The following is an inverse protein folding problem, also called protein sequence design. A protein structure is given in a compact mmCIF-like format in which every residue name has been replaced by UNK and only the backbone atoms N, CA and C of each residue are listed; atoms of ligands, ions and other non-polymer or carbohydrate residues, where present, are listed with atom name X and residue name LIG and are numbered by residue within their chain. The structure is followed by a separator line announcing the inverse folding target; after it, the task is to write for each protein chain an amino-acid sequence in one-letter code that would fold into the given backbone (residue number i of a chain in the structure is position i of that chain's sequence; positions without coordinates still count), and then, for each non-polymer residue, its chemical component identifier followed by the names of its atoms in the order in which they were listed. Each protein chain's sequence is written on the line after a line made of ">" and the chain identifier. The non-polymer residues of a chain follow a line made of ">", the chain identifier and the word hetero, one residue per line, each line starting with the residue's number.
data_IF_987037395404
#
_entry.id   IF_987037395404
#
_cell.length_a   1.000
_cell.length_b   1.000
_cell.length_c   1.000
_cell.angle_alpha   90.00
_cell.angle_beta   90.00
_cell.angle_gamma   90.00
#
_symmetry.space_group_name_H-M   'P 1'
#
loop_
_entity.id
_entity.type
_entity.pdbx_description
1 polymer ?
#
# COMPACT_ATOMS: atom_id res chain seq x y z
N UNK A 1 14.27 5.75 -23.47
CA UNK A 1 15.56 6.22 -23.32
C UNK A 1 16.44 7.61 -24.41
N UNK A 2 17.70 7.92 -23.88
CA UNK A 2 18.13 9.48 -24.18
C UNK A 2 17.91 10.90 -23.92
N UNK A 3 17.05 10.95 -22.77
CA UNK A 3 18.00 12.48 -22.27
C UNK A 3 18.18 13.39 -23.00
N UNK A 4 16.79 14.46 -23.39
CA UNK A 4 17.59 15.73 -23.26
C UNK A 4 16.32 16.76 -22.36
N UNK A 5 15.03 15.94 -21.84
CA UNK A 5 14.31 16.45 -21.20
C UNK A 5 14.56 16.57 -19.67
N UNK A 6 16.04 16.57 -19.54
CA UNK A 6 16.48 17.82 -18.34
C UNK A 6 15.74 18.19 -18.31
N UNK A 7 15.01 18.79 -17.40
CA UNK A 7 14.35 20.17 -17.06
C UNK A 7 15.54 21.05 -16.63
N UNK A 8 15.25 22.30 -17.71
CA UNK A 8 15.65 23.58 -17.12
C UNK A 8 15.40 23.66 -16.08
N UNK A 9 14.57 23.29 -14.96
CA UNK A 9 14.06 23.38 -13.72
C UNK A 9 14.02 22.20 -13.28
N UNK A 10 14.60 21.93 -11.55
CA UNK A 10 14.85 20.21 -10.96
C UNK A 10 13.48 20.54 -10.98
N UNK A 11 12.12 19.78 -12.10
CA UNK A 11 11.04 19.49 -11.65
C UNK A 11 10.99 18.02 -11.66
N UNK A 12 10.50 17.72 -11.15
CA UNK A 12 10.47 15.73 -10.75
C UNK A 12 9.32 15.23 -10.96
N UNK A 13 8.56 15.82 -11.54
CA UNK A 13 6.92 15.62 -11.90
C UNK A 13 6.52 16.86 -12.95
N UNK A 14 5.41 16.54 -14.18
CA UNK A 14 5.11 17.17 -14.79
C UNK A 14 3.67 16.84 -14.95
N UNK A 15 2.66 17.83 -14.64
CA UNK A 15 1.19 17.66 -14.86
C UNK A 15 0.39 18.25 -16.30
N UNK A 16 -0.50 17.65 -16.25
CA UNK A 16 -0.98 18.04 -18.02
C UNK A 16 -2.67 17.91 -18.03
N UNK A 17 -3.47 18.35 -18.63
CA UNK A 17 -4.69 18.04 -18.97
C UNK A 17 -5.03 16.96 -20.28
N UNK A 18 -3.75 17.02 -20.94
CA UNK A 18 -3.30 15.91 -22.01
C UNK A 18 -3.87 14.24 -21.31
N UNK A 19 -3.75 13.47 -22.26
CA UNK A 19 -4.41 11.68 -21.18
C UNK A 19 -3.73 10.96 -20.64
N UNK A 20 -1.81 11.93 -21.00
CA UNK A 20 -0.94 11.21 -19.94
C UNK A 20 -0.78 11.39 -18.66
N UNK A 21 -1.86 12.78 -18.47
CA UNK A 21 -1.67 13.25 -17.39
C UNK A 21 -0.82 14.09 -16.59
N UNK A 22 0.35 12.83 -16.10
CA UNK A 22 1.35 13.60 -15.25
C UNK A 22 2.66 12.36 -15.66
N UNK A 23 3.47 13.39 -15.95
CA UNK A 23 4.99 12.87 -16.34
C UNK A 23 5.76 13.00 -15.36
N UNK A 24 6.31 11.61 -14.83
CA UNK A 24 7.44 11.48 -13.59
C UNK A 24 8.72 11.60 -14.27
N UNK A 25 9.44 12.44 -13.71
CA UNK A 25 10.70 12.71 -14.32
C UNK A 25 11.64 11.51 -13.09
N UNK A 26 12.37 10.27 -13.21
CA UNK A 26 12.79 9.31 -12.28
C UNK A 26 13.97 9.81 -11.82
N UNK A 27 13.82 10.00 -10.09
CA UNK A 27 15.19 10.65 -8.96
C UNK A 27 16.44 9.73 -8.98
N UNK A 28 16.15 8.59 -9.42
CA UNK A 28 17.53 7.56 -9.38
C UNK A 28 18.43 7.44 -10.34
N UNK A 29 18.08 7.86 -11.62
CA UNK A 29 18.74 8.26 -13.23
C UNK A 29 19.28 9.56 -13.03
N UNK A 30 19.33 10.45 -11.98
CA UNK A 30 19.61 11.66 -11.97
C UNK A 30 21.61 11.25 -12.42
N UNK A 31 22.13 10.76 -12.40
CA UNK A 31 23.18 10.92 -12.36
C UNK A 31 24.04 9.69 -13.42
N UNK A 32 23.08 9.44 -14.09
CA UNK A 32 23.62 8.33 -15.38
C UNK A 32 23.78 8.98 -16.32
N UNK A 33 25.11 8.30 -16.83
CA UNK A 33 25.60 9.15 -18.32
C UNK A 33 24.27 9.47 -19.44
N UNK A 34 24.86 10.56 -20.23
CA UNK A 34 23.47 11.36 -20.98
C UNK A 34 23.29 10.53 -22.35
N UNK A 35 24.34 9.64 -22.66
CA UNK A 35 24.70 8.49 -23.70
C UNK A 35 24.12 7.40 -23.67
N UNK A 36 23.59 7.12 -22.49
CA UNK A 36 23.03 6.00 -21.86
C UNK A 36 21.78 5.36 -21.79
N UNK A 37 20.83 4.25 -21.95
CA UNK A 37 19.86 4.20 -21.77
C UNK A 37 18.83 4.92 -20.74
N UNK A 38 17.90 5.71 -20.81
CA UNK A 38 17.47 6.13 -19.45
C UNK A 38 15.68 5.67 -19.51
N UNK A 39 15.28 5.59 -18.32
CA UNK A 39 13.95 5.19 -18.18
C UNK A 39 12.96 6.45 -18.00
N UNK A 40 11.75 6.79 -18.48
CA UNK A 40 10.99 7.84 -18.16
C UNK A 40 9.28 7.35 -17.95
N UNK A 41 9.17 7.96 -16.44
CA UNK A 41 7.22 7.34 -16.05
C UNK A 41 6.85 8.43 -17.12
N UNK A 42 6.18 8.25 -18.39
CA UNK A 42 5.47 9.01 -19.12
C UNK A 42 4.22 8.98 -18.73
N UNK A 43 3.53 8.36 -18.14
CA UNK A 43 2.14 8.55 -17.75
C UNK A 43 1.99 7.70 -16.96
N UNK A 44 1.12 7.93 -15.30
CA UNK A 44 0.60 7.68 -14.06
C UNK A 44 -0.69 8.24 -13.97
N UNK A 45 -1.67 7.75 -14.09
CA UNK A 45 -2.74 8.09 -14.11
C UNK A 45 -3.81 7.44 -13.30
N UNK A 46 -4.72 7.43 -12.42
CA UNK A 46 -5.24 7.22 -11.79
C UNK A 46 -7.14 7.37 -12.08
N UNK A 47 -8.36 7.15 -11.61
CA UNK A 47 -9.34 6.77 -12.06
C UNK A 47 -9.95 6.85 -13.67
N UNK A 48 -10.38 7.43 -14.01
CA UNK A 48 -11.40 7.64 -15.06
C UNK A 48 -10.33 7.33 -16.37
N UNK A 49 -8.75 8.28 -15.94
CA UNK A 49 -8.18 8.53 -17.13
C UNK A 49 -7.18 6.99 -17.05
N UNK A 50 -7.16 6.27 -15.80
CA UNK A 50 -6.40 5.06 -16.21
C UNK A 50 -7.01 4.16 -16.83
N UNK A 51 -8.10 3.90 -16.85
CA UNK A 51 -9.23 3.25 -17.87
C UNK A 51 -8.97 3.38 -19.17
N UNK A 52 -9.13 4.74 -19.51
CA UNK A 52 -8.68 5.49 -20.50
C UNK A 52 -7.75 5.31 -21.51
N UNK A 53 -6.51 5.39 -20.71
CA UNK A 53 -5.39 4.85 -21.18
C UNK A 53 -4.87 2.64 -21.54
N UNK A 54 -5.63 2.21 -20.33
CA UNK A 54 -5.47 0.88 -19.87
C UNK A 54 -6.62 0.11 -21.42
N UNK A 55 -7.53 0.99 -21.93
CA UNK A 55 -8.02 0.28 -22.94
C UNK A 55 -6.65 0.21 -24.59
N UNK A 56 -5.73 0.91 -24.33
CA UNK A 56 -4.66 0.66 -25.25
C UNK A 56 -3.57 -0.03 -24.82
N UNK A 57 -3.57 -0.50 -23.30
CA UNK A 57 -2.35 -1.76 -23.07
C UNK A 57 -2.63 -3.48 -23.90
N UNK A 58 -1.64 -3.69 -23.61
CA UNK A 58 -1.82 -5.04 -24.55
C UNK A 58 -1.77 -6.05 -23.73
N UNK A 59 -2.13 -7.43 -23.68
CA UNK A 59 -1.10 -8.41 -22.08
C UNK A 59 0.10 -8.36 -22.48
N UNK A 60 0.50 -8.03 -23.94
CA UNK A 60 1.56 -8.57 -24.29
C UNK A 60 2.73 -7.40 -24.77
N UNK A 61 2.39 -6.78 -23.70
CA UNK A 61 3.50 -5.53 -23.81
C UNK A 61 5.06 -5.49 -24.13
N UNK A 62 5.48 -5.09 -24.76
CA UNK A 62 5.02 -4.30 -25.71
C UNK A 62 4.48 -4.53 -27.78
N UNK A 63 3.96 -5.46 -27.65
CA UNK A 63 3.63 -6.34 -28.48
C UNK A 63 2.02 -5.68 -28.90
N UNK A 64 1.62 -5.01 -30.12
CA UNK A 64 -0.14 -4.61 -30.39
C UNK A 64 -0.17 -3.20 -29.63
N UNK A 65 0.74 -2.77 -29.03
CA UNK A 65 0.61 -1.40 -28.03
C UNK A 65 0.59 0.26 -29.03
N UNK A 66 0.76 0.03 -30.75
CA UNK A 66 1.31 1.13 -31.33
C UNK A 66 0.48 2.46 -31.44
N UNK A 67 -0.62 2.24 -30.92
CA UNK A 67 -1.69 3.42 -30.96
C UNK A 67 -1.34 4.01 -29.37
N UNK A 68 -1.19 3.48 -27.96
CA UNK A 68 -0.68 3.64 -27.19
C UNK A 68 0.34 4.27 -27.20
N UNK A 69 1.64 4.05 -27.63
CA UNK A 69 3.01 4.59 -28.36
C UNK A 69 2.89 5.88 -28.72
N UNK A 70 1.66 6.11 -29.99
CA UNK A 70 1.61 6.90 -30.81
C UNK A 70 1.21 7.89 -29.74
N UNK A 71 -0.21 7.68 -28.99
CA UNK A 71 -0.72 8.55 -27.86
C UNK A 71 0.05 9.26 -27.39
N UNK A 72 1.25 8.39 -26.61
CA UNK A 72 2.22 8.85 -25.85
C UNK A 72 3.21 9.21 -25.81
N UNK A 73 3.64 9.48 -27.01
CA UNK A 73 4.80 10.24 -27.99
C UNK A 73 4.30 11.57 -28.04
N UNK A 74 2.75 11.49 -28.62
CA UNK A 74 2.31 12.52 -28.57
C UNK A 74 2.08 13.62 -27.70
N UNK A 75 1.60 13.45 -26.76
CA UNK A 75 1.42 13.83 -25.58
C UNK A 75 2.86 14.27 -25.17
N UNK A 76 3.74 13.74 -25.06
CA UNK A 76 4.86 13.87 -24.54
C UNK A 76 5.67 15.07 -25.09
N UNK A 77 5.76 15.03 -26.49
CA UNK A 77 6.04 15.87 -27.26
C UNK A 77 5.19 17.42 -27.30
N UNK A 78 3.51 17.35 -26.69
CA UNK A 78 2.96 18.52 -26.81
C UNK A 78 3.52 18.96 -25.43
N UNK A 79 3.67 18.53 -24.23
CA UNK A 79 3.87 18.59 -23.03
C UNK A 79 5.60 19.25 -22.95
N UNK A 80 6.27 18.88 -23.82
CA UNK A 80 7.52 19.42 -23.86
C UNK A 80 7.78 20.51 -25.15
N UNK A 81 7.31 20.86 -25.74
CA UNK A 81 6.98 22.13 -27.21
C UNK A 81 7.50 23.57 -26.30
N UNK A 82 7.94 24.32 -26.53
CA UNK A 82 7.97 25.31 -26.11
C UNK A 82 8.69 26.44 -27.13
N UNK A 83 8.28 27.92 -26.95
CA UNK A 83 8.62 28.45 -27.93
C UNK A 83 10.13 28.38 -28.67
N UNK A 84 10.88 28.13 -27.68
CA UNK A 84 12.07 27.41 -28.10
C UNK A 84 12.61 26.40 -29.22
N UNK A 85 11.61 25.63 -29.08
CA UNK A 85 11.36 24.12 -29.77
C UNK A 85 10.24 23.75 -30.35
N UNK A 86 10.13 23.26 -31.64
CA UNK A 86 8.55 23.48 -32.22
C UNK A 86 8.13 22.09 -31.33
N UNK A 87 6.72 21.92 -32.05
CA UNK A 87 6.06 20.46 -31.59
C UNK A 87 6.52 19.02 -32.41
N UNK A 88 6.87 19.65 -33.97
CA UNK A 88 7.23 18.78 -35.04
C UNK A 88 8.91 18.29 -34.53
N UNK A 89 9.81 19.08 -34.55
CA UNK A 89 11.26 18.99 -33.67
C UNK A 89 11.35 18.15 -32.60
N UNK A 90 10.37 18.78 -31.50
CA UNK A 90 10.25 18.07 -30.33
C UNK A 90 10.12 16.66 -30.34
N UNK A 91 8.65 16.18 -31.29
CA UNK A 91 7.92 14.94 -31.57
C UNK A 91 9.27 14.09 -32.17
N UNK A 92 10.15 14.78 -33.72
CA UNK A 92 11.01 14.10 -34.00
C UNK A 92 12.00 13.50 -33.02
N UNK A 93 12.51 14.53 -32.35
CA UNK A 93 13.78 14.31 -31.25
C UNK A 93 13.25 12.91 -30.50
N UNK A 94 11.42 13.13 -29.20
CA UNK A 94 11.56 12.57 -28.70
C UNK A 94 11.30 10.92 -29.16
N UNK A 95 10.41 10.40 -30.56
CA UNK A 95 10.47 9.52 -31.18
C UNK A 95 12.13 8.91 -31.27
N UNK A 96 12.99 9.70 -32.07
CA UNK A 96 14.10 9.07 -32.19
C UNK A 96 14.68 8.42 -31.18
N UNK A 97 14.24 8.81 -29.90
CA UNK A 97 14.89 8.49 -28.86
C UNK A 97 13.73 7.22 -27.87
N UNK A 98 13.00 6.88 -28.65
CA UNK A 98 12.35 5.56 -28.49
C UNK A 98 12.66 4.20 -28.47
N UNK A 99 12.82 3.39 -27.29
CA UNK A 99 13.10 2.35 -27.95
C UNK A 99 12.51 1.08 -27.84
N UNK A 100 11.94 0.96 -26.04
CA UNK A 100 11.00 0.23 -25.79
C UNK A 100 10.17 0.85 -25.14
N UNK A 101 9.03 0.45 -24.68
CA UNK A 101 7.90 0.31 -23.19
C UNK A 101 7.53 -0.66 -22.66
N UNK A 102 6.97 -0.08 -21.48
CA UNK A 102 6.19 -1.32 -20.61
C UNK A 102 4.98 -0.43 -20.12
N UNK A 103 4.21 -0.81 -19.98
CA UNK A 103 2.53 -0.42 -19.51
C UNK A 103 1.75 -1.34 -18.68
N UNK A 104 1.15 -0.77 -17.51
CA UNK A 104 0.55 -1.62 -16.65
C UNK A 104 -0.89 -1.36 -16.74
N UNK A 105 -1.81 -2.12 -16.04
CA UNK A 105 -3.62 -1.55 -15.36
C UNK A 105 -3.09 -2.63 -14.51
N UNK A 106 -3.80 -1.87 -13.28
CA UNK A 106 -3.73 -2.38 -12.00
C UNK A 106 -5.21 -3.33 -11.66
N UNK A 107 -6.09 -2.48 -12.76
CA UNK A 107 -7.64 -2.96 -12.93
C UNK A 107 -7.82 -4.18 -13.78
N UNK A 108 -6.93 -5.12 -14.84
CA UNK A 108 -6.47 -6.10 -15.67
C UNK A 108 -5.88 -7.39 -14.54
N UNK A 109 -5.46 -6.91 -13.50
CA UNK A 109 -4.42 -7.71 -12.55
C UNK A 109 -4.98 -8.55 -12.00
N UNK A 110 -5.67 -10.10 -12.58
CA UNK A 110 -6.23 -11.52 -11.78
C UNK A 110 -5.90 -10.89 -10.17
N UNK A 111 -5.32 -11.22 -9.67
CA UNK A 111 -4.82 -11.14 -8.48
C UNK A 111 -4.78 -9.61 -7.63
N UNK A 112 -5.16 -8.43 -7.96
CA UNK A 112 -5.74 -7.15 -7.85
C UNK A 112 -7.25 -6.95 -8.47
N UNK A 113 -7.58 -6.53 -7.51
CA UNK A 113 -9.28 -5.82 -8.19
C UNK A 113 -9.05 -4.64 -8.65
N UNK A 114 -8.42 -3.72 -8.57
CA UNK A 114 -7.83 -2.25 -8.75
C UNK A 114 -6.82 -1.99 -8.35
N UNK A 115 -6.19 -0.88 -8.30
CA UNK A 115 -5.03 -0.27 -7.39
C UNK A 115 -4.77 -0.51 -6.37
N UNK A 116 -5.97 0.45 -5.95
CA UNK A 116 -6.10 0.47 -3.99
C UNK A 116 -6.95 0.77 -3.76
N UNK A 117 -7.62 0.68 -2.33
CA UNK A 117 -8.63 1.35 -2.05
C UNK A 117 -8.65 3.17 -2.06
N UNK A 118 -9.90 3.22 -2.50
CA UNK A 118 -10.70 4.69 -2.46
C UNK A 118 -11.96 4.84 -1.90
N UNK A 119 -12.16 5.30 -1.02
CA UNK A 119 -13.39 5.78 -0.60
C UNK A 119 -14.30 6.69 -1.25
N UNK A 120 -15.41 6.52 -1.21
CA UNK A 120 -16.58 7.18 -1.62
C UNK A 120 -16.98 8.26 -0.49
N UNK A 121 -17.73 9.35 -0.52
CA UNK A 121 -18.41 9.93 0.57
C UNK A 121 -18.84 8.74 1.21
N UNK A 122 -18.58 8.72 2.72
CA UNK A 122 -19.32 8.50 4.12
C UNK A 122 -18.93 6.78 3.87
N UNK A 123 -18.39 6.20 2.95
CA UNK A 123 -17.91 4.49 2.89
C UNK A 123 -17.32 4.68 4.01
N UNK A 124 -15.92 5.46 4.54
CA UNK A 124 -15.39 4.98 5.59
C UNK A 124 -15.92 5.07 7.21
N UNK A 125 -17.28 5.90 7.35
CA UNK A 125 -18.29 5.68 8.63
C UNK A 125 -18.41 4.09 8.64
N UNK A 126 -18.73 3.86 7.85
CA UNK A 126 -19.65 2.63 7.43
C UNK A 126 -18.79 1.28 7.52
N UNK A 127 -17.77 1.58 6.60
CA UNK A 127 -16.84 0.31 5.93
C UNK A 127 -15.86 -0.29 6.85
N UNK A 128 -15.12 0.67 7.38
CA UNK A 128 -14.09 0.72 7.68
C UNK A 128 -14.53 0.21 9.04
N UNK A 129 -14.91 0.41 10.12
CA UNK A 129 -15.38 -0.49 11.33
C UNK A 129 -15.92 -1.79 11.25
N UNK A 130 -16.09 -2.12 9.72
CA UNK A 130 -16.77 -3.50 9.58
C UNK A 130 -15.67 -4.60 9.42
N UNK A 131 -14.75 -3.84 8.41
CA UNK A 131 -13.39 -4.57 7.89
C UNK A 131 -12.66 -4.51 9.23
N UNK A 132 -12.51 -3.70 9.71
CA UNK A 132 -11.30 -3.63 11.09
C UNK A 132 -11.64 -4.37 12.06
N UNK A 133 -12.84 -4.56 12.26
CA UNK A 133 -13.40 -5.42 13.71
C UNK A 133 -12.88 -6.92 13.84
N UNK A 134 -12.64 -7.24 14.53
CA UNK A 134 -13.13 -9.44 14.62
C UNK A 134 -13.73 -10.07 14.28
N UNK A 135 -13.62 -10.65 13.24
CA UNK A 135 -14.71 -11.25 11.97
C UNK A 135 -14.72 -12.62 13.27
N UNK A 136 -15.44 -13.55 12.27
CA UNK A 136 -15.75 -15.14 12.93
C UNK A 136 -15.56 -15.37 14.07
N UNK A 137 -16.27 -14.59 15.04
CA UNK A 137 -15.84 -14.69 17.05
C UNK A 137 -14.18 -14.78 17.17
N UNK A 138 -13.50 -13.53 16.21
CA UNK A 138 -11.89 -13.50 16.40
C UNK A 138 -11.15 -14.67 15.48
N UNK A 139 -11.69 -15.33 14.68
CA UNK A 139 -10.93 -16.34 13.84
C UNK A 139 -10.23 -15.86 12.26
N UNK A 140 -11.37 -14.37 12.22
CA UNK A 140 -11.12 -14.19 10.86
C UNK A 140 -10.68 -12.36 10.74
N UNK A 141 -9.59 -12.18 10.80
CA UNK A 141 -8.77 -10.85 10.28
C UNK A 141 -8.35 -10.23 9.07
N UNK A 142 -9.57 -9.34 8.43
CA UNK A 142 -8.94 -8.69 7.40
C UNK A 142 -7.81 -7.82 7.18
N UNK A 143 -6.73 -7.98 7.01
CA UNK A 143 -5.93 -6.95 6.46
C UNK A 143 -5.49 -6.66 5.12
N UNK A 144 -4.32 -5.28 5.31
CA UNK A 144 -4.28 -4.90 3.88
C UNK A 144 -4.27 -3.43 3.86
N UNK A 145 -3.90 -2.68 3.12
CA UNK A 145 -4.01 -1.43 2.76
C UNK A 145 -5.61 -0.98 3.01
N UNK A 146 -6.70 -1.36 2.16
CA UNK A 146 -7.79 -1.18 2.40
C UNK A 146 -8.59 -1.33 3.79
N UNK A 147 -7.68 -2.26 4.78
CA UNK A 147 -7.81 -2.24 5.60
C UNK A 147 -7.61 -1.38 6.87
N UNK A 148 -6.97 -0.33 6.41
CA UNK A 148 -6.06 0.79 7.34
C UNK A 148 -6.66 2.43 6.54
N UNK A 149 -6.41 3.03 8.07
CA UNK A 149 -6.77 4.80 7.75
C UNK A 149 -5.72 5.35 6.57
N UNK A 150 -5.00 5.05 6.37
CA UNK A 150 -3.68 5.00 4.95
C UNK A 150 -3.81 4.27 3.51
N UNK A 151 -5.14 4.32 2.77
CA UNK A 151 -4.89 3.72 2.00
C UNK A 151 -3.98 3.99 0.76
N UNK A 152 -3.66 3.37 -0.19
CA UNK A 152 -2.84 3.28 -1.33
C UNK A 152 -1.34 3.37 -0.81
N UNK A 153 -0.71 3.08 0.57
CA UNK A 153 0.25 3.32 0.79
C UNK A 153 0.86 2.03 1.15
N UNK A 154 2.14 1.30 1.43
CA UNK A 154 2.88 0.11 2.62
C UNK A 154 2.80 0.63 3.92
N UNK A 155 2.44 1.57 4.31
CA UNK A 155 2.36 1.78 5.96
C UNK A 155 0.54 1.42 6.40
N UNK A 156 -0.58 1.55 5.16
CA UNK A 156 -1.36 1.05 5.78
C UNK A 156 -1.47 -0.31 5.74
N UNK A 157 -0.74 -0.96 4.59
CA UNK A 157 -0.96 -2.35 5.21
C UNK A 157 -0.14 -2.90 6.36
N UNK A 158 1.00 -2.17 6.89
CA UNK A 158 1.62 -2.81 7.87
C UNK A 158 0.89 -2.49 9.05
N UNK A 159 0.16 -1.05 9.12
CA UNK A 159 -0.57 -0.96 10.60
C UNK A 159 -2.02 -1.73 10.61
N UNK A 160 -2.55 -2.47 9.79
CA UNK A 160 -3.58 -3.37 9.83
C UNK A 160 -3.15 -4.80 10.03
N UNK A 161 -2.00 -5.24 10.07
CA UNK A 161 -1.09 -6.56 10.22
C UNK A 161 -0.84 -6.83 11.69
N UNK A 162 -0.46 -5.33 11.88
CA UNK A 162 0.08 -5.13 13.43
C UNK A 162 -1.22 -5.07 14.18
N UNK A 163 -1.82 -4.13 13.95
CA UNK A 163 -3.42 -4.31 14.44
C UNK A 163 -4.44 -5.81 15.04
N UNK A 164 -4.12 -6.16 13.40
CA UNK A 164 -4.82 -7.55 13.00
C UNK A 164 -4.37 -8.61 14.65
N UNK A 165 -2.97 -8.85 14.37
CA UNK A 165 -1.91 -9.75 15.58
C UNK A 165 -2.09 -9.15 16.78
N UNK A 166 -2.10 -7.91 17.15
CA UNK A 166 -2.70 -7.43 18.49
C UNK A 166 -4.08 -8.17 18.67
N UNK A 167 -5.24 -7.83 18.08
CA UNK A 167 -6.50 -8.33 18.80
C UNK A 167 -6.60 -9.51 18.90
N UNK A 168 -5.64 -10.37 17.49
CA UNK A 168 -5.62 -11.68 17.83
C UNK A 168 -4.92 -12.83 19.03
N UNK A 169 -4.19 -11.88 20.00
CA UNK A 169 -3.65 -12.44 20.65
C UNK A 169 -3.71 -11.66 22.38
N UNK A 170 -4.69 -10.53 22.14
CA UNK A 170 -5.35 -9.89 23.12
C UNK A 170 -7.07 -10.98 23.53
N UNK A 171 -7.62 -11.38 22.31
CA UNK A 171 -8.72 -12.24 22.53
C UNK A 171 -7.87 -13.89 23.01
N UNK A 172 -7.31 -14.16 22.37
CA UNK A 172 -6.71 -15.41 23.07
C UNK A 172 -6.41 -15.27 24.18
N UNK A 173 -5.47 -14.41 24.91
CA UNK A 173 -5.11 -13.92 26.27
C UNK A 173 -6.05 -13.59 27.45
N UNK A 174 -7.17 -13.06 26.46
CA UNK A 174 -8.18 -13.01 27.42
C UNK A 174 -9.35 -14.53 27.89
N UNK A 175 -9.40 -15.04 26.47
CA UNK A 175 -9.74 -16.38 26.09
C UNK A 175 -9.10 -17.46 27.51
N UNK A 176 -7.84 -17.24 27.24
CA UNK A 176 -7.25 -18.27 28.45
C UNK A 176 -7.36 -17.66 29.61
N UNK A 177 -7.39 -16.77 29.79
CA UNK A 177 -7.50 -16.27 31.62
C UNK A 177 -9.26 -16.79 31.80
N UNK A 178 -9.94 -16.48 31.28
CA UNK A 178 -11.34 -17.08 31.50
C UNK A 178 -11.27 -18.59 31.95
N UNK A 179 -10.54 -19.64 31.24
CA UNK A 179 -10.73 -20.63 30.86
C UNK A 179 -9.82 -21.36 32.08
N UNK A 180 -8.68 -20.59 32.45
CA UNK A 180 -7.49 -21.32 32.99
C UNK A 180 -7.66 -20.47 34.43
N UNK A 181 -8.80 -20.08 35.10
CA UNK A 181 -9.50 -19.27 36.25
C UNK A 181 -8.31 -18.06 36.48
N UNK A 182 -8.32 -17.53 35.51
CA UNK A 182 -7.28 -16.40 35.69
C UNK A 182 -5.66 -16.53 35.72
N UNK A 183 -5.09 -17.92 35.62
CA UNK A 183 -3.96 -18.15 35.12
C UNK A 183 -3.31 -17.86 33.77
N UNK A 184 -4.18 -17.99 32.53
CA UNK A 184 -3.33 -17.39 31.65
C UNK A 184 -2.87 -18.89 31.00
N UNK A 185 -2.97 -18.87 29.64
CA UNK A 185 -1.72 -19.74 28.54
C UNK A 185 -0.53 -18.76 28.27
N UNK A 186 0.76 -19.19 28.98
CA UNK A 186 1.87 -18.92 29.10
C UNK A 186 2.07 -17.92 27.99
N UNK A 187 2.43 -18.97 26.72
CA UNK A 187 2.71 -18.27 25.50
C UNK A 187 1.87 -16.81 25.41
N UNK A 188 0.60 -16.58 25.56
CA UNK A 188 -0.05 -15.70 25.60
C UNK A 188 -0.27 -14.48 26.11
N UNK A 189 0.21 -15.06 27.26
CA UNK A 189 1.06 -13.57 28.22
C UNK A 189 2.15 -13.13 27.74
N UNK A 190 3.16 -13.84 27.45
CA UNK A 190 4.46 -13.50 26.60
C UNK A 190 4.10 -12.68 25.68
N UNK A 191 3.47 -13.16 24.46
CA UNK A 191 2.96 -12.44 23.55
C UNK A 191 1.93 -11.12 23.93
N UNK A 192 1.54 -10.93 25.12
CA UNK A 192 0.89 -9.83 25.44
C UNK A 192 1.70 -8.94 25.67
N UNK A 193 2.70 -9.24 26.43
CA UNK A 193 3.62 -8.84 27.61
C UNK A 193 4.82 -7.49 26.00
N UNK A 194 5.01 -8.50 25.17
CA UNK A 194 5.80 -8.41 23.78
C UNK A 194 5.32 -7.07 23.42
N UNK A 195 3.79 -6.94 23.13
CA UNK A 195 3.29 -6.38 22.44
C UNK A 195 2.75 -5.04 23.00
N UNK A 196 2.84 -5.15 24.49
CA UNK A 196 2.31 -3.87 25.66
C UNK A 196 4.02 -3.47 26.27
N UNK A 197 4.31 -4.06 25.90
CA UNK A 197 5.81 -3.76 26.48
C UNK A 197 6.43 -2.38 25.56
N UNK A 198 7.05 -1.00 26.58
CA UNK A 198 7.83 0.04 25.36
C UNK A 198 9.27 -0.59 24.98
N UNK A 199 9.55 -0.57 23.68
CA UNK A 199 10.76 -0.53 23.39
C UNK A 199 11.40 0.94 23.36
N UNK A 200 12.14 0.76 24.33
CA UNK A 200 12.80 2.00 24.62
C UNK A 200 13.96 2.30 23.35
N UNK A 201 13.26 2.50 22.03
CA UNK A 201 14.54 2.61 21.37
C UNK A 201 14.17 3.45 19.67
N UNK A 202 14.15 4.66 20.11
CA UNK A 202 13.91 5.57 19.02
C UNK A 202 14.70 5.40 17.48
N UNK A 203 15.61 4.36 17.25
CA UNK A 203 16.17 3.61 16.12
C UNK A 203 15.42 3.11 14.90
N UNK A 204 14.35 2.58 15.46
CA UNK A 204 13.40 1.40 14.46
C UNK A 204 12.65 1.93 13.44
N UNK A 205 13.08 1.94 12.43
CA UNK A 205 12.18 2.12 11.22
C UNK A 205 10.76 1.72 11.30
N UNK A 206 9.80 2.76 11.35
CA UNK A 206 8.61 2.43 11.52
C UNK A 206 8.16 2.89 13.10
N UNK A 207 8.75 3.21 14.04
CA UNK A 207 8.85 4.02 15.60
C UNK A 207 8.27 5.56 15.14
N UNK A 208 7.11 5.31 16.22
CA UNK A 208 6.21 4.65 16.52
C UNK A 208 5.15 4.51 15.61
N UNK A 209 4.99 3.11 15.38
CA UNK A 209 3.53 2.88 14.57
C UNK A 209 2.05 3.69 15.16
N UNK A 210 1.18 4.37 14.15
CA UNK A 210 0.56 5.07 14.29
C UNK A 210 -0.41 4.64 15.04
N UNK A 211 -1.15 5.00 15.86
CA UNK A 211 -2.02 5.01 16.82
C UNK A 211 -3.92 4.43 15.83
N UNK A 212 -3.48 3.46 15.28
CA UNK A 212 -4.92 2.63 14.92
C UNK A 212 -5.84 2.18 16.13
N UNK A 213 -7.32 2.72 15.46
CA UNK A 213 -7.91 2.72 16.94
C UNK A 213 -8.12 1.35 17.49
N UNK A 214 -8.28 0.91 18.17
CA UNK A 214 -8.57 -0.55 19.22
C UNK A 214 -9.98 -0.82 19.74
N UNK A 215 -10.63 0.12 20.20
CA UNK A 215 -11.81 0.37 21.22
C UNK A 215 -13.05 0.53 20.63
N UNK A 216 -14.39 0.25 20.40
CA UNK A 216 -15.04 0.99 20.93
C UNK A 216 -15.63 1.35 22.10
N UNK A 217 -16.14 1.93 22.75
CA UNK A 217 -16.67 2.69 24.07
C UNK A 217 -17.19 0.64 25.12
N UNK A 218 -16.63 0.39 26.11
CA UNK A 218 -17.38 -0.96 26.83
C UNK A 218 -18.37 0.12 28.06
N UNK A 219 -18.37 1.30 27.71
CA UNK A 219 -19.71 2.47 28.01
C UNK A 219 -20.72 3.42 27.60
N UNK A 220 -20.73 2.98 26.20
CA UNK A 220 -22.10 3.89 25.85
C UNK A 220 -23.03 2.60 26.40
N UNK A 221 -23.48 3.61 26.96
CA UNK A 221 -25.16 2.92 28.32
C UNK A 221 -26.04 4.95 27.51
N UNK A 222 -25.77 5.58 26.88
CA UNK A 222 -26.67 7.04 26.07
C UNK A 222 -26.08 7.50 24.95
N UNK A 223 -27.56 6.98 24.35
CA UNK A 223 -27.74 7.14 22.70
C UNK A 223 -28.14 8.44 22.54
N UNK A 224 -27.22 9.36 23.35
CA UNK A 224 -27.59 10.99 23.30
C UNK A 224 -26.08 11.92 23.27
N UNK A 225 -24.87 11.60 23.40
CA UNK A 225 -23.91 12.50 23.07
C UNK A 225 -23.57 12.72 22.03
N UNK A 226 -23.24 13.55 21.12
CA UNK A 226 -23.27 14.39 20.05
C UNK A 226 -22.01 12.97 19.09
N UNK A 227 -21.92 12.53 18.16
CA UNK A 227 -21.36 11.90 17.36
C UNK A 227 -19.29 12.85 17.90
N UNK A 228 -18.87 11.88 18.38
CA UNK A 228 -17.53 12.11 18.28
C UNK A 228 -16.69 11.41 17.39
N UNK A 229 -16.06 12.05 16.60
CA UNK A 229 -15.60 11.77 15.18
C UNK A 229 -14.34 10.65 15.34
N UNK A 230 -13.94 10.38 17.10
CA UNK A 230 -12.48 9.85 17.40
C UNK A 230 -13.36 9.13 18.82
N UNK A 231 -13.06 8.05 19.08
CA UNK A 231 -13.05 7.14 20.44
C UNK A 231 -11.92 7.75 21.57
N UNK A 232 -12.74 8.27 22.73
CA UNK A 232 -11.39 9.00 23.53
C UNK A 232 -11.10 7.50 24.25
N UNK A 233 -9.53 7.94 24.27
CA UNK A 233 -8.95 6.89 24.89
C UNK A 233 -9.16 6.62 26.14
N UNK A 234 -9.22 4.95 26.32
CA UNK A 234 -8.74 4.64 27.78
C UNK A 234 -7.97 5.08 28.13
N UNK A 235 -7.86 6.35 29.62
CA UNK A 235 -6.94 6.63 30.16
C UNK A 235 -6.42 7.65 29.74
N UNK A 236 -6.70 8.15 28.44
CA UNK A 236 -5.90 9.50 27.85
C UNK A 236 -4.41 8.95 27.29
N UNK A 237 -4.21 7.66 27.13
CA UNK A 237 -2.94 7.93 26.63
C UNK A 237 -3.07 6.68 25.30
N UNK A 238 -2.67 7.26 24.62
CA UNK A 238 -2.38 6.15 22.99
C UNK A 238 -2.01 5.07 23.40
N UNK A 239 -2.09 4.20 23.47
CA UNK A 239 -0.96 2.73 22.80
C UNK A 239 -0.25 2.81 21.67
N UNK A 240 0.69 3.06 21.41
CA UNK A 240 1.41 3.21 19.80
C UNK A 240 1.11 1.76 19.30
N UNK A 241 1.13 1.85 18.13
CA UNK A 241 1.48 -0.05 17.83
C UNK A 241 2.88 -0.48 17.83
N UNK A 242 3.51 -1.12 17.49
CA UNK A 242 5.00 -1.31 18.26
C UNK A 242 5.29 -2.79 17.55
N UNK A 243 6.65 -2.83 17.56
CA UNK A 243 7.58 -3.56 16.98
C UNK A 243 7.70 -4.71 17.09
N UNK A 244 7.18 -5.13 18.21
CA UNK A 244 6.20 -6.72 18.81
C UNK A 244 5.64 -7.08 18.31
N UNK A 245 4.94 -6.40 17.65
CA UNK A 245 3.71 -7.11 16.90
C UNK A 245 4.10 -7.36 15.58
N UNK A 246 5.27 -7.24 15.17
CA UNK A 246 5.41 -7.33 13.55
C UNK A 246 6.25 -8.72 14.15
N UNK A 247 7.47 -8.93 15.16
CA UNK A 247 7.89 -10.13 15.61
C UNK A 247 7.05 -11.00 15.93
N UNK A 248 5.82 -10.66 16.32
CA UNK A 248 4.69 -12.08 16.96
C UNK A 248 3.84 -12.82 15.54
N UNK A 249 4.10 -12.11 14.86
CA UNK A 249 3.09 -12.06 13.45
C UNK A 249 4.48 -12.93 12.71
N UNK A 250 5.48 -12.25 12.52
CA UNK A 250 6.65 -12.99 11.32
C UNK A 250 7.02 -14.81 12.57
N UNK A 251 6.98 -14.93 13.75
CA UNK A 251 7.12 -15.72 14.36
C UNK A 251 5.81 -17.08 14.25
N UNK A 252 4.23 -16.09 13.72
CA UNK A 252 3.59 -17.12 13.77
C UNK A 252 3.67 -17.39 12.10
N UNK A 253 4.15 -16.89 10.95
CA UNK A 253 4.48 -17.00 9.73
C UNK A 253 4.92 -18.19 9.73
N UNK A 254 6.52 -18.10 10.57
CA UNK A 254 7.30 -18.88 10.08
C UNK A 254 7.29 -20.16 10.90
N UNK A 255 6.31 -20.29 12.07
CA UNK A 255 6.04 -21.70 12.65
C UNK A 255 4.60 -22.39 12.05
N UNK A 256 4.10 -21.82 11.14
CA UNK A 256 3.19 -21.75 10.22
C UNK A 256 3.57 -22.68 9.24
N UNK A 257 4.91 -21.80 8.06
CA UNK A 257 5.74 -22.33 7.18
C UNK A 257 6.16 -24.10 7.70
N UNK A 258 7.01 -24.02 8.93
CA UNK A 258 7.66 -25.01 9.61
C UNK A 258 7.31 -26.10 9.89
N UNK A 259 5.43 -25.44 10.39
CA UNK A 259 4.61 -27.34 10.73
C UNK A 259 3.76 -27.50 9.31
N UNK A 260 3.58 -26.17 8.14
CA UNK A 260 3.53 -27.29 7.34
C UNK A 260 4.56 -28.26 6.28
N UNK A 261 5.64 -27.69 6.28
CA UNK A 261 6.33 -28.20 5.82
C UNK A 261 7.02 -29.71 6.33
N UNK A 262 6.36 -29.44 7.75
CA UNK A 262 6.94 -31.03 8.49
C UNK A 262 5.76 -32.19 8.11
N UNK A 263 4.27 -31.02 8.08
CA UNK A 263 2.94 -32.07 7.63
C UNK A 263 2.90 -32.60 5.80
N UNK A 264 3.88 -31.98 5.44
CA UNK A 264 3.63 -32.33 3.76
C UNK A 264 4.62 -33.02 3.22
N UNK A 265 5.44 -33.64 4.07
CA UNK A 265 6.93 -34.36 4.07
C UNK A 265 7.80 -33.94 2.71
N UNK A 266 8.18 -32.73 2.96
CA UNK A 266 9.25 -32.06 2.40
C UNK A 266 8.90 -30.96 1.00
N UNK A 267 7.71 -31.02 0.76
CA UNK A 267 7.13 -30.18 -0.43
C UNK A 267 7.47 -28.71 0.48
N UNK A 268 8.22 -27.99 -0.35
CA UNK A 268 8.49 -26.59 0.75
C UNK A 268 7.27 -25.75 0.22
N UNK A 269 6.57 -24.69 1.48
CA UNK A 269 5.14 -23.84 0.97
C UNK A 269 5.75 -22.77 -0.08
N UNK A 270 7.08 -22.36 0.23
CA UNK A 270 7.97 -21.52 -0.80
C UNK A 270 7.62 -22.44 -2.25
N UNK A 271 7.86 -23.27 -2.38
CA UNK A 271 8.19 -23.78 -3.70
C UNK A 271 6.47 -23.94 -4.21
N UNK A 272 5.37 -23.55 -3.56
CA UNK A 272 4.37 -24.05 -3.80
C UNK A 272 3.65 -22.88 -4.37
N UNK A 273 4.29 -21.68 -3.64
CA UNK A 273 4.10 -19.99 -4.09
C UNK A 273 4.49 -19.67 -5.37
#
# INVERSE_FOLDING_TARGET
>A
MLCQLRAAERRYLARTDLPLQVCVYPSYNIHDPVDEPAVLLVSYTWGQEAQRIASLISSDTPSGEEELKKVLLHNLAMLHSSKASSYEDTLCYITGLYDTHHAYDWYRDPHMAGAFAYFGPGQFWDLYPAITKPNAFGQLYFVGEAASAHHAWVVGALESVVRAAWNMFNLLHQGSLKELGGKGYEPYIKAMDLLQGDVEDEGLPFYPLPTELPMRRKKDKDNTDELKDHPDYHNGKGAPMKFGAALCILSIIESFIEEYDRMEGGQSLMQAL
#
